data_IF_201606695719
#
_entry.id   IF_201606695719
#
_cell.length_a   1.000
_cell.length_b   1.000
_cell.length_c   1.000
_cell.angle_alpha   90.00
_cell.angle_beta   90.00
_cell.angle_gamma   90.00
#
_symmetry.space_group_name_H-M   'P 1'
#
loop_
_entity.id
_entity.type
_entity.pdbx_description
1 polymer ?
#
# COMPACT_ATOMS: atom_id res chain seq x y z
N UNK A 1 -26.44 -9.05 10.29
CA UNK A 1 -24.97 -8.04 10.30
C UNK A 1 -25.08 -7.60 8.59
N UNK A 2 -24.68 -6.18 8.36
CA UNK A 2 -25.07 -5.90 7.25
C UNK A 2 -23.43 -5.93 6.78
N UNK A 3 -23.36 -6.84 5.52
CA UNK A 3 -22.04 -6.97 4.57
C UNK A 3 -21.34 -5.59 4.31
N UNK A 4 -20.34 -5.60 4.99
CA UNK A 4 -19.05 -4.59 4.47
C UNK A 4 -19.51 -3.71 3.54
N UNK A 5 -19.61 -2.80 3.05
CA UNK A 5 -19.42 -2.36 1.61
C UNK A 5 -18.04 -1.62 1.51
N UNK A 6 -17.28 -2.11 0.10
CA UNK A 6 -15.82 -1.71 -0.26
C UNK A 6 -16.06 -1.34 -1.61
N UNK A 7 -17.48 -1.21 -1.97
CA UNK A 7 -17.13 -0.29 -3.74
C UNK A 7 -16.27 0.99 -3.28
N UNK A 8 -15.84 0.68 -4.71
CA UNK A 8 -14.93 2.37 -4.56
C UNK A 8 -15.71 3.08 -5.74
N UNK A 9 -15.19 4.35 -6.12
CA UNK A 9 -15.43 5.19 -6.67
C UNK A 9 -15.45 4.67 -8.04
N UNK A 10 -16.42 5.49 -8.66
CA UNK A 10 -16.17 5.09 -10.48
C UNK A 10 -15.89 5.83 -11.44
N UNK A 11 -15.49 7.07 -10.95
CA UNK A 11 -14.59 8.08 -11.31
C UNK A 11 -12.89 7.97 -10.89
N UNK A 12 -12.08 8.18 -11.53
CA UNK A 12 -10.57 7.48 -11.51
C UNK A 12 -9.69 8.95 -10.55
N UNK A 13 -10.42 10.45 -10.23
CA UNK A 13 -10.18 11.04 -9.33
C UNK A 13 -10.62 10.90 -7.80
N UNK A 14 -11.91 10.49 -7.61
CA UNK A 14 -11.93 9.67 -6.67
C UNK A 14 -11.32 8.38 -5.96
N UNK A 15 -11.27 7.42 -6.80
CA UNK A 15 -10.50 5.96 -6.47
C UNK A 15 -9.03 6.06 -6.51
N UNK A 16 -8.33 7.73 -7.38
CA UNK A 16 -7.30 7.70 -6.81
C UNK A 16 -6.78 8.33 -5.37
N UNK A 17 -7.99 9.46 -4.84
CA UNK A 17 -8.07 9.77 -3.40
C UNK A 17 -8.45 7.84 -2.76
N UNK A 18 -8.99 7.38 -2.81
CA UNK A 18 -9.06 6.52 -2.22
C UNK A 18 -8.13 5.50 -1.95
N UNK A 19 -7.08 5.24 -3.44
CA UNK A 19 -5.89 4.26 -2.92
C UNK A 19 -5.31 5.37 -2.03
N UNK A 20 -5.24 6.77 -1.99
CA UNK A 20 -4.45 7.71 -1.59
C UNK A 20 -4.54 7.56 0.13
N UNK A 21 -5.65 7.63 0.43
CA UNK A 21 -6.01 7.02 1.98
C UNK A 21 -6.24 5.32 2.09
N UNK A 22 -5.97 4.75 1.45
CA UNK A 22 -5.39 3.17 1.61
C UNK A 22 -3.84 3.54 1.56
N UNK A 23 -3.31 3.97 1.36
CA UNK A 23 -1.94 3.96 1.32
C UNK A 23 -1.48 4.20 2.95
N UNK A 24 -2.22 5.80 3.56
CA UNK A 24 -2.11 6.30 5.02
C UNK A 24 -2.33 5.39 5.36
N UNK A 25 -3.45 4.29 5.83
CA UNK A 25 -3.65 3.91 6.85
C UNK A 25 -2.94 2.42 6.56
N UNK A 26 -2.41 1.69 5.72
CA UNK A 26 -1.46 0.88 5.65
C UNK A 26 -0.29 1.49 6.57
N UNK A 27 0.29 2.87 5.92
CA UNK A 27 1.36 3.18 7.01
C UNK A 27 1.10 3.32 8.09
N UNK A 28 0.23 3.60 8.61
CA UNK A 28 -0.38 3.54 10.24
C UNK A 28 -0.55 2.47 10.64
N UNK A 29 -0.54 1.42 10.11
CA UNK A 29 -0.56 0.31 10.34
C UNK A 29 0.83 -0.24 10.50
N UNK A 30 1.60 0.15 9.96
CA UNK A 30 3.10 -0.16 9.67
C UNK A 30 3.48 0.56 10.94
N UNK A 31 3.68 1.76 10.72
CA UNK A 31 3.58 2.50 12.25
C UNK A 31 3.51 1.94 13.47
N UNK A 32 2.41 1.17 13.51
CA UNK A 32 1.38 0.63 14.93
C UNK A 32 1.91 -0.30 15.18
N UNK A 33 3.46 -1.58 14.31
CA UNK A 33 3.76 -2.75 14.12
C UNK A 33 4.74 -2.85 15.08
N UNK A 34 5.74 -3.49 15.53
CA UNK A 34 6.43 -3.68 16.63
C UNK A 34 7.62 -3.00 15.09
N UNK A 35 8.86 -2.61 15.00
CA UNK A 35 9.90 -2.41 14.36
C UNK A 35 10.41 -3.77 13.55
N UNK A 36 10.64 -4.74 14.36
CA UNK A 36 11.05 -5.97 13.65
C UNK A 36 10.16 -6.37 12.78
N UNK A 37 8.64 -5.78 13.19
CA UNK A 37 7.70 -6.41 12.20
C UNK A 37 7.91 -5.90 11.17
N UNK A 38 7.25 -4.72 11.33
CA UNK A 38 7.32 -3.80 9.96
C UNK A 38 8.34 -3.47 9.12
N UNK A 39 9.65 -3.97 9.61
CA UNK A 39 10.67 -4.00 8.37
C UNK A 39 10.73 -4.69 7.75
N UNK A 40 9.92 -6.39 8.33
CA UNK A 40 9.74 -7.48 7.49
C UNK A 40 8.64 -7.82 6.76
N UNK A 41 7.58 -6.86 6.95
CA UNK A 41 6.82 -6.12 5.81
C UNK A 41 7.06 -5.87 4.78
N UNK A 42 8.19 -4.95 5.31
CA UNK A 42 8.45 -4.00 4.02
C UNK A 42 9.45 -4.47 3.11
N UNK A 43 10.13 -5.54 3.66
CA UNK A 43 11.33 -6.58 2.81
C UNK A 43 10.47 -7.19 2.06
N UNK A 44 9.28 -7.71 2.57
CA UNK A 44 7.79 -8.90 1.59
C UNK A 44 7.85 -7.86 0.61
N UNK A 45 7.02 -6.97 0.67
CA UNK A 45 6.29 -6.00 -0.39
C UNK A 45 8.14 -5.96 -0.79
N UNK A 46 8.95 -5.28 -0.99
CA UNK A 46 10.36 -5.00 -2.10
C UNK A 46 10.27 -6.23 -2.80
N UNK A 47 10.19 -7.41 -2.36
CA UNK A 47 10.43 -8.96 -3.10
C UNK A 47 9.24 -9.13 -3.82
N UNK A 48 8.06 -8.82 -3.21
CA UNK A 48 7.29 -9.03 -4.47
C UNK A 48 7.26 -8.44 -5.52
N UNK A 49 7.98 -7.41 -5.88
CA UNK A 49 8.26 -6.45 -7.15
C UNK A 49 8.68 -7.68 -8.09
N UNK A 50 9.90 -8.42 -7.71
CA UNK A 50 10.58 -9.65 -8.55
C UNK A 50 9.17 -10.61 -9.18
N UNK A 51 8.42 -10.66 -8.20
CA UNK A 51 7.15 -11.89 -8.72
C UNK A 51 5.93 -11.00 -9.43
N UNK A 52 6.21 -9.49 -9.85
CA UNK A 52 5.27 -9.32 -10.74
C UNK A 52 5.70 -9.32 -12.12
N UNK A 53 4.94 -9.49 -13.09
CA UNK A 53 4.80 -9.78 -14.41
C UNK A 53 4.77 -8.76 -15.54
N UNK A 54 3.80 -7.98 -15.15
CA UNK A 54 3.37 -6.96 -15.37
C UNK A 54 4.02 -5.68 -15.35
N UNK A 55 4.96 -4.61 -16.46
CA UNK A 55 5.77 -4.00 -16.07
C UNK A 55 5.07 -2.71 -15.90
N UNK A 56 3.92 -2.61 -16.10
CA UNK A 56 3.45 -1.44 -15.59
C UNK A 56 2.94 -1.48 -13.88
N UNK A 57 2.18 -2.94 -13.60
CA UNK A 57 2.09 -3.01 -12.14
C UNK A 57 3.33 -2.99 -11.40
N UNK A 58 4.20 -3.72 -11.91
CA UNK A 58 5.27 -3.49 -10.76
C UNK A 58 5.66 -2.19 -10.90
N UNK A 59 5.77 -0.97 -12.02
CA UNK A 59 6.19 0.70 -11.71
C UNK A 59 5.26 1.33 -10.78
N UNK A 60 3.83 0.99 -10.72
CA UNK A 60 3.08 1.16 -9.73
C UNK A 60 2.95 0.78 -8.21
N UNK A 61 3.32 -0.82 -8.15
CA UNK A 61 3.47 -1.26 -6.74
C UNK A 61 5.13 -0.75 -6.17
N UNK A 62 6.17 -0.39 -7.00
CA UNK A 62 7.22 -0.50 -6.75
C UNK A 62 7.54 1.48 -6.23
N UNK A 63 6.68 2.72 -7.16
CA UNK A 63 6.27 3.48 -6.72
C UNK A 63 5.41 3.83 -5.39
N UNK A 64 4.85 2.64 -5.13
CA UNK A 64 3.97 2.59 -3.94
C UNK A 64 4.85 2.36 -2.67
N UNK A 65 5.24 0.86 -2.27
CA UNK A 65 6.18 0.75 -1.99
C UNK A 65 7.00 1.44 -1.13
N UNK A 66 7.70 2.43 -2.14
CA UNK A 66 8.93 3.49 -1.80
C UNK A 66 8.00 4.79 -0.90
N UNK A 67 6.81 5.09 -1.48
CA UNK A 67 6.12 5.89 -0.64
C UNK A 67 5.69 5.78 0.60
N UNK A 68 5.14 4.42 0.73
CA UNK A 68 4.93 4.13 2.05
C UNK A 68 6.17 3.80 3.11
N UNK A 69 6.92 3.14 2.47
CA UNK A 69 8.59 3.06 3.14
C UNK A 69 9.15 4.44 3.62
N UNK A 70 9.09 5.57 3.00
CA UNK A 70 9.25 7.02 3.56
C UNK A 70 8.45 7.16 4.36
N UNK A 71 7.12 7.19 4.29
CA UNK A 71 6.34 7.53 5.22
C UNK A 71 6.34 6.55 6.72
N UNK A 72 6.22 5.56 6.51
CA UNK A 72 6.51 4.46 7.95
C UNK A 72 7.75 5.31 9.10
N UNK A 73 8.92 5.65 8.31
CA UNK A 73 9.70 5.86 8.99
C UNK A 73 9.72 7.13 9.98
N UNK A 74 8.87 7.95 9.66
CA UNK A 74 8.26 9.30 10.55
C UNK A 74 8.10 8.90 11.42
#
# INVERSE_FOLDING_TARGET
MSTPDFSTAENNQELANEVSCLKAMLTLMLQAMGQADAGRVMLKMEKQLALIEDETQAAVFSKTVKQIKQAYRQ
#
